data_IF_521117703080
#
_entry.id   IF_521117703080
#
_cell.length_a   1.000
_cell.length_b   1.000
_cell.length_c   1.000
_cell.angle_alpha   90.00
_cell.angle_beta   90.00
_cell.angle_gamma   90.00
#
_symmetry.space_group_name_H-M   'P 1'
#
loop_
_entity.id
_entity.type
_entity.pdbx_description
1 polymer ?
#
# COMPACT_ATOMS: atom_id res chain seq x y z
N UNK A 1 -1.72 -17.32 0.99
CA UNK A 1 -0.85 -17.08 2.18
C UNK A 1 -0.20 -16.01 2.64
N UNK A 2 0.06 -15.77 4.03
CA UNK A 2 0.47 -14.30 4.45
C UNK A 2 1.11 -13.58 3.94
N UNK A 3 1.91 -12.47 3.43
CA UNK A 3 2.89 -11.67 3.14
C UNK A 3 3.84 -12.08 4.57
N UNK A 4 5.22 -12.00 3.99
CA UNK A 4 6.53 -12.49 5.08
C UNK A 4 6.60 -10.94 5.69
N UNK A 5 7.54 -10.45 6.65
CA UNK A 5 8.56 -9.44 7.04
C UNK A 5 9.30 -9.17 5.91
N UNK A 6 9.43 -7.79 5.35
CA UNK A 6 10.26 -7.89 4.32
C UNK A 6 10.90 -6.68 3.73
N UNK A 7 11.33 -6.21 3.19
CA UNK A 7 11.41 -5.05 2.16
C UNK A 7 10.99 -4.94 0.41
N UNK A 8 10.09 -4.30 0.09
CA UNK A 8 9.26 -4.49 -0.98
C UNK A 8 9.00 -3.15 -1.72
N UNK A 9 8.74 -3.54 -3.36
CA UNK A 9 8.47 -2.75 -4.47
C UNK A 9 6.80 -2.90 -4.08
N UNK A 10 6.06 -2.04 -4.19
CA UNK A 10 4.80 -2.11 -4.60
C UNK A 10 3.96 -1.82 -5.87
N UNK A 11 3.46 -2.55 -6.35
CA UNK A 11 2.90 -2.21 -8.06
C UNK A 11 1.26 -2.25 -7.88
N UNK A 12 0.95 -1.20 -8.72
CA UNK A 12 -0.15 -1.13 -8.86
C UNK A 12 -0.08 -1.85 -10.40
N UNK A 13 -0.75 -3.04 -10.94
CA UNK A 13 -0.43 -2.90 -12.38
C UNK A 13 0.90 -3.16 -13.34
N UNK A 14 1.45 -2.02 -13.48
CA UNK A 14 3.08 -2.02 -13.88
C UNK A 14 3.30 -0.79 -13.49
N UNK A 15 2.95 0.09 -12.20
CA UNK A 15 3.34 0.84 -12.07
C UNK A 15 3.54 1.12 -11.01
N UNK A 16 4.14 1.59 -10.14
CA UNK A 16 4.71 1.33 -8.84
C UNK A 16 4.11 2.47 -7.59
N UNK A 17 4.41 2.48 -6.69
CA UNK A 17 3.45 2.91 -5.42
C UNK A 17 4.53 3.26 -4.71
N UNK A 18 4.36 4.69 -4.64
CA UNK A 18 4.99 5.96 -3.59
C UNK A 18 4.49 6.81 -3.07
N UNK A 19 5.47 7.54 -2.59
CA UNK A 19 4.80 9.23 -2.03
C UNK A 19 5.02 10.48 -2.71
N UNK A 20 4.81 11.68 -2.46
CA UNK A 20 4.81 12.21 -3.62
C UNK A 20 6.24 13.35 -3.24
N UNK A 21 6.99 13.20 -1.99
CA UNK A 21 8.14 13.82 -2.40
C UNK A 21 7.84 14.80 -1.87
N UNK A 22 6.79 15.73 -0.68
CA UNK A 22 7.02 16.58 -0.24
C UNK A 22 7.39 17.12 0.79
N UNK A 23 8.20 18.13 1.31
CA UNK A 23 8.53 18.51 2.55
C UNK A 23 7.77 18.21 3.68
N UNK A 24 8.47 17.58 5.11
CA UNK A 24 7.60 17.44 6.45
C UNK A 24 7.55 19.18 6.97
N UNK A 25 6.97 19.54 7.20
CA UNK A 25 5.73 18.29 8.09
C UNK A 25 4.30 17.82 7.44
N UNK A 26 4.39 18.69 6.05
CA UNK A 26 3.34 18.44 5.02
C UNK A 26 3.24 16.69 5.02
N UNK A 27 1.65 15.66 5.14
CA UNK A 27 1.93 14.58 4.71
C UNK A 27 1.60 14.54 3.44
N UNK A 28 3.08 13.47 3.45
CA UNK A 28 3.23 13.01 2.00
C UNK A 28 1.87 12.73 1.16
N UNK A 29 1.47 12.36 -0.14
CA UNK A 29 0.52 11.85 -0.77
C UNK A 29 1.14 10.42 -1.29
N UNK A 30 0.46 9.03 -0.48
CA UNK A 30 0.45 7.70 -1.09
C UNK A 30 0.22 8.07 -2.54
N UNK A 31 1.49 7.73 -3.57
CA UNK A 31 0.58 8.09 -5.19
C UNK A 31 1.02 6.81 -6.22
N UNK A 32 0.31 6.76 -7.62
CA UNK A 32 0.58 5.74 -8.29
C UNK A 32 2.36 6.47 -8.85
N UNK A 33 3.19 5.91 -9.12
CA UNK A 33 4.79 6.70 -9.64
C UNK A 33 4.86 6.86 -10.69
N UNK A 34 4.63 8.05 -11.74
CA UNK A 34 5.02 7.74 -13.12
C UNK A 34 6.43 7.48 -13.70
N UNK A 35 5.98 6.67 -15.14
CA UNK A 35 7.04 5.60 -15.36
C UNK A 35 8.52 6.51 -16.18
N UNK A 36 9.42 5.82 -15.13
CA UNK A 36 10.58 6.40 -15.21
C UNK A 36 11.32 6.84 -14.18
N UNK A 37 10.48 7.07 -13.19
CA UNK A 37 10.69 6.88 -11.78
C UNK A 37 10.73 5.83 -10.69
N UNK A 38 12.36 6.24 -10.19
CA UNK A 38 12.44 4.83 -8.78
C UNK A 38 12.01 4.62 -8.03
N UNK A 39 11.44 3.59 -7.66
CA UNK A 39 10.67 3.18 -7.11
C UNK A 39 10.99 2.71 -5.61
N UNK A 40 10.17 3.64 -4.71
CA UNK A 40 10.98 3.73 -3.09
C UNK A 40 10.74 1.91 -2.84
N UNK A 41 11.54 1.99 -1.45
CA UNK A 41 11.32 0.52 -0.74
C UNK A 41 10.10 0.75 0.82
N UNK A 42 9.54 -0.16 0.24
CA UNK A 42 8.64 -0.26 1.24
C UNK A 42 9.04 -1.18 2.61
N UNK A 43 9.02 -0.95 3.65
CA UNK A 43 9.11 -2.29 4.93
C UNK A 43 7.92 -2.38 5.37
N UNK A 44 7.37 -3.85 5.18
CA UNK A 44 6.11 -4.37 5.69
C UNK A 44 6.85 -5.28 6.95
N UNK A 45 5.90 -4.79 7.78
CA UNK A 45 6.03 -5.56 8.92
C UNK A 45 4.66 -6.07 9.37
N UNK A 46 4.50 -7.36 10.12
CA UNK A 46 3.39 -7.88 10.69
C UNK A 46 3.54 -7.58 12.45
N UNK A 47 2.65 -7.64 12.60
CA UNK A 47 2.70 -7.24 13.90
C UNK A 47 1.74 -8.57 14.73
N UNK A 48 1.10 -9.26 13.87
CA UNK A 48 -0.10 -10.41 14.02
C UNK A 48 -1.17 -10.78 13.24
N UNK A 49 -1.44 -11.81 13.33
CA UNK A 49 -3.17 -12.00 12.39
C UNK A 49 -2.91 -11.47 11.17
N UNK A 50 -2.17 -11.54 10.00
CA UNK A 50 -1.94 -10.62 9.00
C UNK A 50 -2.57 -8.92 8.96
N UNK A 51 -2.00 -8.52 9.92
CA UNK A 51 -2.06 -7.36 10.50
C UNK A 51 -0.56 -6.99 10.25
N UNK A 52 -0.12 -5.76 9.74
CA UNK A 52 0.90 -4.85 9.60
C UNK A 52 1.05 -3.66 9.58
N UNK A 53 2.08 -3.25 9.62
CA UNK A 53 2.55 -1.89 9.29
C UNK A 53 3.53 -1.57 7.95
N UNK A 54 2.77 -0.52 7.18
CA UNK A 54 4.03 -0.36 6.02
C UNK A 54 4.51 1.02 5.98
N UNK A 55 5.99 1.16 6.38
CA UNK A 55 6.82 1.54 5.96
C UNK A 55 7.13 2.51 4.91
N UNK A 56 7.70 3.62 4.05
CA UNK A 56 8.72 3.70 3.18
C UNK A 56 9.32 4.47 3.44
N UNK A 57 10.64 3.73 2.96
CA UNK A 57 12.34 4.46 3.11
C UNK A 57 12.10 5.72 2.06
N UNK A 58 12.58 7.17 3.22
CA UNK A 58 12.65 8.25 2.82
C UNK A 58 14.24 8.61 2.22
N UNK A 59 14.09 9.39 0.95
CA UNK A 59 15.62 10.01 0.64
C UNK A 59 16.71 10.39 1.46
N UNK A 60 16.48 10.66 2.76
CA UNK A 60 17.26 11.13 3.91
C UNK A 60 17.33 9.92 4.46
N UNK A 61 16.54 8.84 4.05
CA UNK A 61 17.30 7.35 5.40
C UNK A 61 16.20 7.46 6.72
N UNK A 62 15.56 8.54 6.29
CA UNK A 62 13.95 7.85 7.31
C UNK A 62 13.33 7.18 7.01
N UNK A 63 12.02 6.91 7.84
CA UNK A 63 10.93 6.27 7.53
C UNK A 63 9.83 6.98 7.41
N UNK A 64 8.73 6.71 6.29
CA UNK A 64 7.66 7.13 6.90
C UNK A 64 6.70 6.21 7.17
N UNK A 65 5.72 6.41 8.05
CA UNK A 65 4.70 5.54 7.36
C UNK A 65 2.97 5.43 7.15
N UNK A 66 2.73 4.95 6.32
CA UNK A 66 1.53 4.73 5.40
C UNK A 66 0.41 4.80 6.66
N UNK A 67 -0.43 5.88 6.18
CA UNK A 67 -1.26 6.22 7.13
C UNK A 67 -2.72 6.84 6.28
N UNK A 68 -3.77 6.57 6.84
CA UNK A 68 -5.08 6.56 6.80
C UNK A 68 -5.63 8.35 7.22
N UNK A 69 -5.81 8.91 6.38
CA UNK A 69 -6.60 9.98 6.93
C UNK A 69 -7.91 10.80 6.10
N UNK A 70 -8.97 10.74 6.57
CA UNK A 70 -10.17 10.33 6.08
C UNK A 70 -10.11 9.25 5.06
N UNK A 71 -10.33 9.73 3.76
CA UNK A 71 -10.63 8.69 2.94
C UNK A 71 -9.43 8.49 1.79
N UNK A 72 -8.24 8.84 1.96
CA UNK A 72 -7.00 9.00 1.31
C UNK A 72 -5.81 8.16 2.04
N UNK A 73 -4.60 7.90 1.39
CA UNK A 73 -3.51 7.51 1.97
C UNK A 73 -2.57 8.50 2.26
N UNK A 74 -1.92 8.49 3.10
CA UNK A 74 -0.37 9.49 2.94
C UNK A 74 0.71 8.93 3.73
N UNK A 75 1.67 9.40 4.03
CA UNK A 75 3.28 9.18 4.59
C UNK A 75 2.90 10.49 4.86
N UNK A 76 3.22 9.62 6.53
CA UNK A 76 3.91 10.43 7.97
C UNK A 76 5.14 10.66 8.85
N UNK A 77 5.58 11.68 9.03
CA UNK A 77 7.16 10.73 10.04
C UNK A 77 6.22 9.77 11.38
N UNK A 78 7.13 9.20 11.60
CA UNK A 78 6.78 8.48 12.80
C UNK A 78 5.96 8.61 14.01
N UNK A 79 4.57 7.73 14.11
CA UNK A 79 4.05 8.03 15.06
C UNK A 79 4.29 7.03 16.73
N UNK A 80 3.38 6.91 17.84
CA UNK A 80 3.66 5.69 18.83
C UNK A 80 2.55 4.93 18.47
N UNK A 81 1.07 5.58 17.87
CA UNK A 81 0.44 4.67 17.07
C UNK A 81 0.11 4.65 15.79
N UNK A 82 0.65 3.48 15.24
CA UNK A 82 0.90 3.72 13.52
C UNK A 82 -0.17 3.30 13.30
N UNK A 83 -1.08 3.22 11.74
CA UNK A 83 -2.00 3.29 11.17
C UNK A 83 -1.92 1.65 10.98
N UNK A 84 -2.48 0.40 10.95
CA UNK A 84 -2.59 -0.97 11.05
C UNK A 84 -3.29 -1.28 9.79
N UNK A 85 -2.72 -2.30 8.98
CA UNK A 85 -3.03 -2.49 7.81
C UNK A 85 -3.39 -4.20 7.51
N UNK A 86 -4.54 -4.54 7.26
CA UNK A 86 -4.40 -5.79 6.31
C UNK A 86 -3.93 -6.18 5.16
N UNK A 87 -2.88 -7.22 4.63
CA UNK A 87 -2.28 -7.46 3.48
C UNK A 87 -3.19 -8.65 3.22
N UNK A 88 -4.25 -8.79 2.20
CA UNK A 88 -4.85 -10.56 2.19
C UNK A 88 -4.63 -10.63 0.57
N UNK A 89 -4.13 -12.36 0.64
CA UNK A 89 -4.02 -12.82 -0.68
C UNK A 89 -4.91 -12.73 -1.57
N UNK A 90 -4.98 -12.12 -2.83
CA UNK A 90 -6.05 -12.17 -4.08
C UNK A 90 -5.35 -13.09 -4.87
N UNK A 91 -6.05 -14.24 -4.25
CA UNK A 91 -5.88 -15.77 -5.08
C UNK A 91 -6.26 -15.30 -6.32
N UNK A 92 -7.32 -14.72 -6.87
CA UNK A 92 -7.21 -14.62 -8.39
C UNK A 92 -5.99 -13.52 -9.39
N UNK A 93 -5.78 -12.74 -8.74
CA UNK A 93 -4.70 -11.92 -9.13
C UNK A 93 -3.48 -12.56 -9.68
N UNK A 94 -2.78 -13.54 -9.40
CA UNK A 94 -1.98 -14.77 -9.13
C UNK A 94 -0.76 -14.48 -8.22
N UNK A 95 0.20 -14.51 -8.98
CA UNK A 95 1.59 -14.64 -7.73
C UNK A 95 1.88 -13.59 -7.35
N UNK A 96 2.25 -12.97 -5.80
CA UNK A 96 2.32 -11.71 -5.00
C UNK A 96 1.00 -10.78 -5.01
N UNK A 97 0.29 -10.98 -5.70
CA UNK A 97 -0.98 -10.12 -5.64
C UNK A 97 -2.06 -10.40 -4.08
N UNK A 98 -2.15 -9.13 -3.95
CA UNK A 98 -3.02 -8.54 -2.33
C UNK A 98 -3.65 -7.36 -2.33
N UNK A 99 -4.64 -7.23 -1.66
CA UNK A 99 -5.49 -6.64 -1.32
C UNK A 99 -4.69 -5.76 -0.10
N UNK A 100 -4.34 -4.35 0.49
CA UNK A 100 -4.29 -3.34 1.35
C UNK A 100 -5.76 -3.35 1.90
N UNK A 101 -6.12 -3.57 3.23
CA UNK A 101 -7.37 -3.49 3.96
C UNK A 101 -7.01 -2.51 5.20
N UNK A 102 -8.19 -1.33 5.99
CA UNK A 102 -7.49 -1.33 7.12
C UNK A 102 -8.29 -2.69 8.04
N UNK A 103 -6.98 -2.15 9.39
CA UNK A 103 -7.08 -3.65 10.54
C UNK A 103 -8.47 -3.50 11.00
N UNK A 104 -9.29 -2.25 11.27
CA UNK A 104 -10.72 -2.24 11.39
C UNK A 104 -11.90 -2.48 10.69
N UNK A 105 -11.73 -2.38 9.29
CA UNK A 105 -12.82 -2.19 8.58
C UNK A 105 -11.96 -3.30 7.39
N UNK A 106 -12.55 -4.18 7.25
CA UNK A 106 -11.83 -5.24 5.99
C UNK A 106 -12.33 -5.28 4.50
N UNK A 107 -13.60 -3.80 4.63
CA UNK A 107 -14.20 -3.37 3.57
C UNK A 107 -13.74 -2.13 2.73
N UNK A 108 -12.77 -1.80 3.47
CA UNK A 108 -12.33 -0.10 3.12
C UNK A 108 -10.50 -0.74 2.96
N UNK A 109 -10.30 -0.07 1.74
CA UNK A 109 -9.29 -0.40 1.47
C UNK A 109 -8.08 0.29 0.27
N UNK A 110 -7.38 0.62 0.32
CA UNK A 110 -6.59 0.39 -0.65
C UNK A 110 -7.26 1.08 -2.17
N UNK A 111 -7.47 2.05 -2.58
CA UNK A 111 -8.00 1.76 -4.57
C UNK A 111 -7.11 3.23 -5.27
N UNK A 112 -6.50 2.02 -5.79
CA UNK A 112 -5.29 3.31 -6.87
C UNK A 112 -6.14 4.39 -7.86
N UNK A 113 -5.67 5.06 -7.95
CA UNK A 113 -5.85 6.00 -9.52
C UNK A 113 -5.75 5.47 -10.96
N UNK A 114 -6.43 5.59 -11.66
CA UNK A 114 -5.91 5.37 -12.79
C UNK A 114 -5.07 6.39 -13.62
N UNK A 115 -4.54 7.55 -13.29
CA UNK A 115 -3.67 8.58 -13.92
C UNK A 115 -2.71 8.32 -12.22
N UNK A 116 -1.30 8.14 -13.24
CA UNK A 116 0.24 8.64 -12.18
C UNK A 116 -0.25 10.18 -11.56
N UNK A 117 0.48 9.73 -10.58
CA UNK A 117 0.66 11.00 -9.58
C UNK A 117 -0.53 11.56 -8.59
N UNK A 118 -2.17 10.73 -9.23
CA UNK A 118 -2.72 11.02 -8.46
C UNK A 118 -2.62 10.00 -6.80
N UNK A 119 -3.45 10.52 -6.16
CA UNK A 119 -3.29 9.92 -4.98
C UNK A 119 -4.33 8.66 -4.57
N UNK A 120 -3.65 7.53 -4.13
CA UNK A 120 -4.11 6.43 -3.21
C UNK A 120 -5.15 6.73 -2.60
N UNK A 121 -6.43 6.60 -2.69
CA UNK A 121 -8.14 7.03 -2.01
C UNK A 121 -8.08 5.53 -0.92
N UNK A 122 -8.59 5.70 -0.13
CA UNK A 122 -9.00 4.81 1.44
C UNK A 122 -10.50 4.23 1.43
N UNK A 123 -11.31 3.44 0.40
CA UNK A 123 -12.65 3.13 0.45
C UNK A 123 -13.33 1.94 0.35
N UNK A 124 -14.50 1.83 -0.33
CA UNK A 124 -14.92 0.51 -0.31
C UNK A 124 -14.73 -0.12 -1.02
N UNK A 125 -13.92 -1.46 -1.21
CA UNK A 125 -13.29 -2.20 -2.12
C UNK A 125 -14.58 -2.80 -2.90
N UNK A 126 -14.65 -2.83 -4.24
CA UNK A 126 -16.02 -3.48 -5.39
C UNK A 126 -15.46 -5.12 -5.29
N UNK A 127 -16.28 -5.83 -4.33
CA UNK A 127 -16.06 -7.44 -4.76
C UNK A 127 -16.93 -8.00 -5.01
N UNK A 128 -16.47 -8.73 -6.05
CA UNK A 128 -17.37 -9.38 -7.18
C UNK A 128 -17.77 -10.86 -6.42
N UNK A 129 -18.90 -11.13 -7.02
CA UNK A 129 -20.06 -12.27 -6.14
C UNK A 129 -19.47 -13.70 -6.69
N UNK A 130 -18.13 -13.95 -6.54
CA UNK A 130 -17.84 -15.41 -7.13
C UNK A 130 -16.60 -16.13 -5.67
N UNK A 131 -16.65 -16.78 -5.92
CA UNK A 131 -15.74 -17.59 -4.93
C UNK A 131 -14.01 -18.68 -5.42
N UNK A 132 -12.99 -17.85 -5.11
CA UNK A 132 -12.53 -16.89 -4.27
C UNK A 132 -13.56 -15.24 -4.99
N UNK A 133 -13.22 -14.57 -4.48
CA UNK A 133 -13.45 -13.16 -4.71
C UNK A 133 -13.32 -12.55 -5.29
N UNK A 134 -13.60 -11.72 -6.40
CA UNK A 134 -13.05 -11.25 -8.03
C UNK A 134 -12.50 -9.23 -7.12
N UNK A 135 -11.41 -9.12 -7.43
CA UNK A 135 -11.19 -7.71 -7.17
C UNK A 135 -10.85 -7.02 -8.31
N UNK A 136 -11.32 -5.46 -8.53
CA UNK A 136 -10.73 -4.95 -9.99
C UNK A 136 -9.20 -4.47 -9.77
N UNK A 137 -8.54 -4.56 -10.69
CA UNK A 137 -7.25 -4.14 -11.00
C UNK A 137 -6.58 -3.22 -10.33
N UNK A 138 -7.45 -2.07 -10.03
CA UNK A 138 -7.38 -0.92 -8.95
C UNK A 138 -7.00 -1.07 -7.84
N UNK A 139 -7.65 -2.06 -7.10
CA UNK A 139 -8.06 -2.54 -5.62
C UNK A 139 -6.90 -3.65 -5.40
N UNK A 140 -6.24 -4.06 -6.38
CA UNK A 140 -5.05 -5.43 -5.95
C UNK A 140 -3.87 -4.76 -6.33
N UNK A 141 -2.84 -5.13 -5.50
CA UNK A 141 -1.34 -4.64 -5.48
C UNK A 141 -0.36 -5.87 -5.39
N UNK A 142 0.94 -5.70 -6.82
CA UNK A 142 2.14 -6.88 -6.22
C UNK A 142 2.89 -6.10 -5.15
N UNK A 143 2.95 -7.31 -4.80
CA UNK A 143 4.60 -7.10 -3.88
C UNK A 143 5.77 -8.10 -3.96
N UNK A 144 6.83 -7.43 -4.44
CA UNK A 144 8.08 -7.93 -5.09
C UNK A 144 9.01 -7.70 -4.16
N UNK A 145 9.77 -8.77 -3.76
CA UNK A 145 10.88 -8.41 -2.85
C UNK A 145 11.87 -7.61 -3.07
N UNK A 146 12.10 -6.26 -2.20
CA UNK A 146 13.47 -5.18 -2.98
C UNK A 146 14.58 -6.42 -2.11
N UNK A 147 15.60 -6.05 -3.37
CA UNK A 147 16.23 -6.69 -2.93
C UNK A 147 17.74 -5.77 -1.91
N UNK A 148 18.43 -6.16 -0.86
CA UNK A 148 19.56 -4.92 -0.19
C UNK A 148 20.51 -4.67 -0.74
#
# INVERSE_FOLDING_TARGET
MSLENGVYYIQNRKQYIGNSGEEPPNAQRVIVLPDGVQAPKWFVQKLGDDVYIIRVEEPDGSNGLAVRIDDKVFVRPEKPEPDAWRIIPDERGGKDSYIIVTAEDLTKGWVAPEEPEDQIVCQTLKVGRSFPPFYPPNETFQFSPADN
#
